data_IF_721596313205
#
_entry.id   IF_721596313205
#
_cell.length_a   1.000
_cell.length_b   1.000
_cell.length_c   1.000
_cell.angle_alpha   90.00
_cell.angle_beta   90.00
_cell.angle_gamma   90.00
#
_symmetry.space_group_name_H-M   'P 1'
#
loop_
_entity.id
_entity.type
_entity.pdbx_description
1 polymer ?
#
# COMPACT_ATOMS: atom_id res chain seq x y z
N UNK A 1 13.87 -2.84 29.35
CA UNK A 1 14.90 -3.22 29.25
C UNK A 1 14.80 -4.73 28.95
N UNK A 2 14.94 -5.57 29.87
CA UNK A 2 15.32 -6.92 30.13
C UNK A 2 14.54 -7.83 28.90
N UNK A 3 12.78 -7.32 28.77
CA UNK A 3 12.39 -7.29 27.43
C UNK A 3 13.11 -6.99 26.30
N UNK A 4 13.09 -5.82 26.05
CA UNK A 4 14.07 -5.30 24.79
C UNK A 4 15.49 -5.74 23.93
N UNK A 5 16.22 -6.26 25.17
CA UNK A 5 17.21 -6.97 24.83
C UNK A 5 16.94 -8.58 24.54
N UNK A 6 16.35 -9.94 25.31
CA UNK A 6 15.71 -11.14 24.67
C UNK A 6 15.28 -10.41 23.24
N UNK A 7 14.48 -9.63 22.72
CA UNK A 7 14.32 -9.61 21.50
C UNK A 7 15.23 -9.12 20.49
N UNK A 8 16.04 -8.31 20.85
CA UNK A 8 17.06 -8.02 20.38
C UNK A 8 18.15 -9.00 20.05
N UNK A 9 18.55 -9.74 20.70
CA UNK A 9 18.99 -11.01 21.24
C UNK A 9 19.06 -11.93 19.81
N UNK A 10 17.26 -12.15 19.91
CA UNK A 10 16.58 -13.53 19.02
C UNK A 10 16.84 -12.54 17.69
N UNK A 11 16.82 -11.59 17.30
CA UNK A 11 16.54 -10.79 16.36
C UNK A 11 18.59 -11.06 15.33
N UNK A 12 19.11 -11.04 16.34
CA UNK A 12 20.84 -10.82 15.91
C UNK A 12 21.15 -12.65 15.49
N UNK A 13 20.37 -13.36 16.18
CA UNK A 13 20.81 -15.06 16.18
C UNK A 13 19.78 -15.24 14.48
N UNK A 14 18.75 -15.00 14.61
CA UNK A 14 18.16 -14.74 13.39
C UNK A 14 18.66 -14.19 12.09
N UNK A 15 19.32 -12.67 12.40
CA UNK A 15 19.74 -12.26 11.48
C UNK A 15 21.05 -13.20 10.93
N UNK A 16 22.21 -13.61 11.98
CA UNK A 16 23.32 -14.26 11.66
C UNK A 16 22.86 -15.60 10.82
N UNK A 17 21.63 -16.27 11.46
CA UNK A 17 21.51 -17.52 10.71
C UNK A 17 21.35 -17.51 8.97
N UNK A 18 20.45 -16.39 8.84
CA UNK A 18 20.19 -16.06 7.49
C UNK A 18 21.37 -15.18 6.69
N UNK A 19 22.00 -14.28 7.52
CA UNK A 19 23.26 -14.30 6.46
C UNK A 19 24.73 -15.27 6.16
N UNK A 20 24.51 -16.36 7.40
CA UNK A 20 25.36 -17.56 7.14
C UNK A 20 24.72 -18.30 6.12
N UNK A 21 23.29 -19.03 6.12
CA UNK A 21 23.00 -19.27 4.83
C UNK A 21 22.94 -18.63 3.68
N UNK A 22 23.21 -17.45 3.10
CA UNK A 22 23.16 -16.57 2.37
C UNK A 22 24.39 -16.40 1.67
N UNK A 23 25.28 -16.58 2.63
CA UNK A 23 26.85 -16.98 2.55
C UNK A 23 26.94 -18.37 1.84
N UNK A 24 26.93 -19.62 2.42
CA UNK A 24 27.09 -20.96 1.80
C UNK A 24 25.92 -20.98 0.32
N UNK A 25 24.96 -20.32 0.38
CA UNK A 25 24.42 -20.25 -0.97
C UNK A 25 25.05 -20.06 -1.85
N UNK A 26 25.35 -18.46 -1.83
CA UNK A 26 26.31 -17.58 -2.75
C UNK A 26 27.72 -18.59 -2.90
N UNK A 27 28.52 -19.14 -1.64
CA UNK A 27 29.57 -19.74 -2.06
C UNK A 27 29.75 -21.12 -2.96
N UNK A 28 28.76 -22.06 -2.65
CA UNK A 28 28.34 -23.43 -3.18
C UNK A 28 28.11 -23.11 -4.61
N UNK A 29 27.21 -21.84 -4.57
CA UNK A 29 27.18 -21.86 -5.84
C UNK A 29 28.40 -21.13 -7.24
N UNK A 30 29.22 -20.17 -6.31
CA UNK A 30 29.95 -19.75 -7.20
C UNK A 30 31.31 -20.81 -7.16
N UNK A 31 31.34 -22.10 -6.22
CA UNK A 31 31.91 -23.61 -6.31
C UNK A 31 31.94 -24.17 -7.19
N UNK A 32 30.37 -24.15 -7.62
CA UNK A 32 30.04 -24.72 -8.87
C UNK A 32 30.52 -24.22 -10.12
N UNK A 33 31.38 -23.42 -10.44
CA UNK A 33 32.00 -22.69 -11.59
C UNK A 33 33.58 -23.46 -11.98
N UNK A 34 33.95 -24.39 -10.66
CA UNK A 34 35.32 -25.21 -10.82
C UNK A 34 35.34 -26.34 -11.88
N UNK A 35 33.94 -26.61 -12.20
CA UNK A 35 34.26 -28.10 -12.49
C UNK A 35 33.65 -28.33 -13.72
N UNK A 36 33.77 -27.26 -14.97
CA UNK A 36 33.78 -27.26 -16.39
C UNK A 36 35.05 -27.50 -17.09
N UNK A 37 35.57 -28.66 -17.32
CA UNK A 37 36.87 -28.76 -17.74
C UNK A 37 36.83 -27.48 -18.67
N UNK A 38 37.90 -26.96 -19.31
CA UNK A 38 38.03 -26.68 -20.82
C UNK A 38 38.07 -27.93 -21.67
N UNK A 39 37.16 -28.28 -22.33
CA UNK A 39 36.67 -28.94 -23.35
C UNK A 39 37.19 -28.48 -24.60
N UNK A 40 37.46 -28.99 -25.58
CA UNK A 40 38.44 -28.51 -26.57
C UNK A 40 37.47 -27.76 -27.67
N UNK A 41 37.66 -26.79 -28.73
CA UNK A 41 37.64 -25.87 -29.63
C UNK A 41 37.46 -27.24 -30.76
N UNK A 42 36.51 -27.81 -30.89
CA UNK A 42 36.06 -28.49 -32.22
C UNK A 42 34.88 -29.26 -32.58
N UNK A 43 33.72 -28.84 -32.28
CA UNK A 43 32.77 -29.35 -33.23
C UNK A 43 31.74 -28.38 -32.86
N UNK A 44 31.36 -27.42 -33.67
CA UNK A 44 29.78 -27.24 -34.41
C UNK A 44 29.08 -28.15 -34.64
N UNK A 45 27.65 -28.04 -34.73
CA UNK A 45 26.88 -28.84 -34.88
C UNK A 45 26.62 -30.14 -33.68
N UNK A 46 25.53 -29.61 -33.01
CA UNK A 46 24.38 -31.01 -32.67
C UNK A 46 23.35 -29.97 -31.80
N UNK A 47 22.46 -28.96 -31.86
CA UNK A 47 21.60 -28.74 -31.54
C UNK A 47 20.20 -29.97 -31.54
N UNK A 48 20.33 -30.55 -30.90
CA UNK A 48 18.94 -31.45 -30.30
C UNK A 48 19.11 -32.66 -29.13
N UNK A 49 19.18 -31.86 -27.80
CA UNK A 49 19.71 -32.66 -26.65
C UNK A 49 19.14 -31.78 -25.33
N UNK A 50 17.81 -31.28 -25.11
CA UNK A 50 17.50 -30.49 -24.19
C UNK A 50 17.34 -31.44 -22.73
N UNK A 51 18.61 -31.58 -22.05
CA UNK A 51 18.24 -32.13 -20.93
C UNK A 51 17.59 -30.62 -20.00
N UNK A 52 16.81 -31.26 -19.23
CA UNK A 52 16.11 -30.42 -18.05
C UNK A 52 16.44 -29.40 -17.10
N UNK A 53 17.92 -29.46 -16.51
CA UNK A 53 18.15 -28.75 -15.38
C UNK A 53 19.49 -27.86 -15.57
N UNK A 54 19.41 -27.41 -17.19
CA UNK A 54 20.50 -26.21 -17.38
C UNK A 54 19.76 -24.93 -17.08
N UNK A 55 19.93 -24.15 -15.86
CA UNK A 55 19.68 -23.20 -15.41
C UNK A 55 20.38 -22.32 -16.47
N UNK A 56 19.50 -20.98 -17.54
CA UNK A 56 20.44 -20.25 -18.21
C UNK A 56 21.58 -19.30 -17.43
N UNK A 57 22.67 -18.69 -18.32
CA UNK A 57 23.73 -18.08 -17.60
C UNK A 57 23.35 -16.79 -16.87
N UNK A 58 21.97 -16.24 -17.52
CA UNK A 58 21.39 -14.67 -17.38
C UNK A 58 20.98 -15.02 -15.72
N UNK A 59 19.72 -16.21 -15.94
CA UNK A 59 19.44 -17.05 -14.46
C UNK A 59 20.05 -16.82 -13.18
N UNK A 60 21.27 -17.54 -13.62
CA UNK A 60 22.87 -17.83 -12.65
C UNK A 60 23.10 -16.12 -11.56
N UNK A 61 23.53 -15.12 -13.02
CA UNK A 61 23.89 -13.90 -12.61
C UNK A 61 22.99 -13.66 -11.79
N UNK A 62 21.31 -13.27 -11.93
CA UNK A 62 20.40 -12.91 -11.54
C UNK A 62 20.27 -13.51 -10.42
N UNK A 63 20.50 -14.32 -9.86
CA UNK A 63 20.81 -14.94 -8.84
C UNK A 63 21.69 -14.98 -7.93
N UNK A 64 22.54 -14.88 -8.16
CA UNK A 64 24.02 -14.08 -7.38
C UNK A 64 23.73 -13.06 -6.87
N UNK A 65 23.39 -12.10 -7.76
CA UNK A 65 23.10 -10.59 -7.34
C UNK A 65 22.00 -10.72 -6.38
N UNK A 66 20.89 -11.66 -5.67
CA UNK A 66 19.91 -11.88 -5.23
C UNK A 66 20.18 -12.22 -3.62
N UNK A 67 21.08 -13.63 -3.83
CA UNK A 67 21.66 -13.68 -2.53
C UNK A 67 22.98 -12.93 -1.81
N UNK A 68 23.69 -12.09 -3.17
CA UNK A 68 24.35 -10.46 -2.29
C UNK A 68 23.38 -9.79 -1.71
N UNK A 69 22.70 -9.46 -2.43
CA UNK A 69 21.64 -8.21 -1.94
C UNK A 69 20.90 -8.95 -0.27
N UNK A 70 20.50 -10.50 -0.14
CA UNK A 70 20.29 -10.26 1.36
C UNK A 70 21.69 -10.41 1.98
N UNK A 71 22.32 -10.96 1.88
CA UNK A 71 23.28 -10.60 3.09
C UNK A 71 23.99 -9.63 3.25
N UNK A 72 23.86 -8.24 2.45
CA UNK A 72 24.05 -6.66 2.37
C UNK A 72 22.82 -6.20 3.65
N UNK A 73 21.76 -6.73 2.67
CA UNK A 73 20.97 -6.32 4.03
C UNK A 73 20.39 -7.08 5.35
N UNK A 74 20.84 -8.37 5.07
CA UNK A 74 21.18 -8.69 6.85
C UNK A 74 22.15 -8.26 7.56
N UNK A 75 23.38 -7.77 6.62
CA UNK A 75 24.40 -7.29 7.49
C UNK A 75 24.48 -6.08 7.85
N UNK A 76 23.28 -5.13 7.57
CA UNK A 76 22.92 -3.82 7.11
C UNK A 76 21.88 -4.18 8.51
N UNK A 77 20.49 -4.90 8.67
CA UNK A 77 19.86 -4.93 10.16
C UNK A 77 20.85 -5.37 11.46
N UNK A 78 21.61 -6.29 11.24
CA UNK A 78 22.62 -6.42 11.99
C UNK A 78 23.09 -5.41 12.75
N UNK A 79 23.72 -5.01 12.12
CA UNK A 79 24.33 -3.38 12.38
C UNK A 79 23.54 -2.47 13.41
N UNK A 80 22.22 -3.06 12.69
CA UNK A 80 21.49 -1.96 13.51
C UNK A 80 20.77 -2.61 14.72
N UNK A 81 20.86 -3.51 14.91
CA UNK A 81 20.60 -4.64 16.41
C UNK A 81 21.67 -3.89 16.94
N UNK A 82 22.91 -4.56 16.61
CA UNK A 82 23.94 -3.88 17.39
C UNK A 82 24.07 -2.47 18.16
N UNK A 83 23.48 -1.93 17.18
CA UNK A 83 23.57 -0.09 17.88
C UNK A 83 22.26 0.05 18.75
N UNK A 84 21.40 -0.68 18.65
CA UNK A 84 20.36 -0.88 20.07
C UNK A 84 21.16 -1.51 20.57
N UNK A 85 21.51 -2.71 20.85
CA UNK A 85 21.71 -3.36 22.05
C UNK A 85 23.23 -2.24 22.46
N UNK A 86 24.11 -1.30 22.27
CA UNK A 86 25.02 -0.58 22.69
C UNK A 86 24.22 0.42 23.39
N UNK A 87 23.37 1.07 22.95
CA UNK A 87 22.49 2.20 23.66
C UNK A 87 21.57 1.61 24.86
N UNK A 88 20.83 0.22 24.56
CA UNK A 88 20.90 -0.49 25.48
C UNK A 88 21.54 -0.32 26.95
N UNK A 89 22.87 -0.83 26.84
CA UNK A 89 23.63 -1.47 27.62
C UNK A 89 24.78 0.14 28.29
N UNK A 90 24.22 1.62 27.44
CA UNK A 90 24.89 2.95 27.69
C UNK A 90 24.07 3.48 28.25
N UNK A 91 22.21 3.07 28.24
CA UNK A 91 21.06 3.68 29.43
C UNK A 91 20.88 2.66 30.91
N UNK A 92 21.41 1.59 30.70
CA UNK A 92 21.92 0.80 32.13
C UNK A 92 23.08 1.08 32.63
N UNK A 93 23.25 2.25 32.81
CA UNK A 93 24.24 3.70 32.89
C UNK A 93 25.48 3.20 34.39
N UNK A 94 25.16 1.73 34.48
CA UNK A 94 26.16 1.89 35.75
C UNK A 94 26.94 0.61 35.66
N UNK A 95 26.61 -0.85 34.81
CA UNK A 95 27.28 -1.85 35.22
C UNK A 95 27.87 -2.46 33.70
N UNK A 96 27.63 -2.14 32.37
CA UNK A 96 27.94 -2.56 31.51
C UNK A 96 28.99 -2.24 30.52
N UNK A 97 29.69 -1.16 30.41
CA UNK A 97 30.42 -0.22 29.65
C UNK A 97 31.10 -0.87 28.32
N UNK A 98 32.05 -2.02 28.94
CA UNK A 98 32.44 -2.59 27.81
C UNK A 98 31.43 -3.86 26.90
N UNK A 99 30.01 -4.04 27.06
CA UNK A 99 29.75 -4.67 26.48
C UNK A 99 28.69 -3.30 25.49
N UNK A 100 28.61 -2.15 25.83
CA UNK A 100 27.96 -1.03 25.24
C UNK A 100 29.57 -0.86 23.78
N UNK A 101 30.15 -1.21 24.41
CA UNK A 101 31.66 -0.79 23.11
C UNK A 101 31.76 -1.93 22.35
N UNK A 102 31.43 -3.10 22.63
CA UNK A 102 31.63 -4.33 22.09
C UNK A 102 30.64 -4.83 21.13
N UNK A 103 29.51 -4.43 21.29
CA UNK A 103 28.57 -3.97 20.60
C UNK A 103 28.33 -3.28 19.62
N UNK A 104 29.27 -1.91 19.87
CA UNK A 104 29.54 -0.41 19.10
C UNK A 104 30.28 -1.14 17.92
N UNK A 105 31.49 -1.45 18.52
CA UNK A 105 32.05 -2.56 17.11
C UNK A 105 31.76 -3.52 16.44
N UNK A 106 30.80 -4.37 16.78
CA UNK A 106 30.41 -5.47 16.12
C UNK A 106 29.22 -4.51 14.97
N UNK A 107 28.85 -3.78 15.55
CA UNK A 107 27.58 -2.62 15.03
C UNK A 107 28.45 -1.80 13.57
N UNK A 108 29.63 -1.61 13.62
CA UNK A 108 30.32 -0.88 12.54
C UNK A 108 31.30 -2.00 11.53
N UNK A 109 31.58 -3.21 12.72
CA UNK A 109 32.02 -4.10 11.42
C UNK A 109 31.10 -4.98 10.64
N UNK A 110 29.85 -5.10 10.92
CA UNK A 110 28.56 -5.56 10.45
C UNK A 110 27.89 -4.58 9.09
N UNK A 111 28.28 -3.10 9.40
CA UNK A 111 27.76 -2.32 8.45
C UNK A 111 29.02 -1.90 7.00
N UNK A 112 30.27 -1.98 7.72
CA UNK A 112 31.64 -1.92 6.62
C UNK A 112 31.43 -3.62 5.58
N UNK A 113 31.47 -4.62 6.37
CA UNK A 113 30.28 -5.99 5.53
C UNK A 113 30.07 -5.91 5.26
N UNK A 114 29.10 -5.47 5.09
CA UNK A 114 27.52 -4.41 4.40
C UNK A 114 28.23 -3.97 3.04
N UNK A 115 28.70 -3.03 3.01
CA UNK A 115 29.55 -1.91 2.29
C UNK A 115 30.14 -2.24 1.49
N UNK A 116 31.50 -3.38 1.98
CA UNK A 116 32.24 -4.16 1.19
C UNK A 116 31.84 -4.87 0.01
N UNK A 117 30.53 -5.74 0.17
CA UNK A 117 29.51 -7.17 -0.53
C UNK A 117 29.02 -5.82 -1.72
N UNK A 118 28.62 -4.10 -1.43
CA UNK A 118 28.07 -3.75 -2.55
C UNK A 118 29.07 -3.79 -3.89
N UNK A 119 30.19 -3.87 -3.73
CA UNK A 119 30.89 -4.13 -4.90
C UNK A 119 30.32 -4.93 -6.19
N UNK A 120 30.05 -4.11 -7.16
CA UNK A 120 29.49 -4.99 -8.04
C UNK A 120 28.01 -5.35 -7.80
N UNK A 121 27.36 -5.17 -7.18
CA UNK A 121 25.85 -5.10 -6.85
C UNK A 121 25.22 -4.03 -7.97
N UNK A 122 23.92 -4.18 -8.45
CA UNK A 122 23.36 -3.63 -9.37
C UNK A 122 22.15 -2.97 -8.87
N UNK A 123 21.97 -3.69 -7.65
CA UNK A 123 20.69 -2.96 -7.02
C UNK A 123 21.21 -1.62 -6.20
N UNK A 124 20.69 -0.27 -6.56
CA UNK A 124 21.03 0.90 -6.04
C UNK A 124 20.37 1.03 -4.48
N UNK A 125 19.26 0.86 -4.44
CA UNK A 125 18.72 0.73 -2.87
C UNK A 125 19.32 0.03 -2.03
N UNK A 126 20.18 -1.32 -2.08
CA UNK A 126 21.04 -1.93 -1.19
C UNK A 126 22.31 -1.59 -1.31
N UNK A 127 22.78 -0.66 -2.19
CA UNK A 127 23.98 -0.10 -1.85
C UNK A 127 23.51 0.89 -1.09
N UNK A 128 22.82 1.74 -1.35
CA UNK A 128 22.54 3.08 -0.63
C UNK A 128 22.52 2.44 0.77
N UNK A 129 21.16 1.77 1.24
CA UNK A 129 21.04 1.35 2.21
C UNK A 129 22.21 0.85 3.00
N UNK A 130 23.67 0.18 2.95
CA UNK A 130 24.30 0.14 3.33
C UNK A 130 25.39 0.71 4.02
N UNK A 131 25.79 1.86 2.74
CA UNK A 131 26.30 2.98 3.29
C UNK A 131 25.47 3.87 4.22
N UNK A 132 24.23 3.94 4.20
CA UNK A 132 23.25 4.70 5.62
C UNK A 132 23.61 4.23 6.51
N UNK A 133 23.39 2.86 6.49
CA UNK A 133 23.37 1.93 8.22
C UNK A 133 24.77 2.44 8.12
N UNK A 134 25.81 1.82 7.38
CA UNK A 134 27.20 2.70 7.63
C UNK A 134 27.61 4.07 8.06
N UNK A 135 27.06 4.94 7.89
CA UNK A 135 27.07 6.25 7.77
C UNK A 135 26.55 6.56 9.46
N UNK A 136 25.42 5.79 9.75
CA UNK A 136 24.64 5.72 11.06
C UNK A 136 25.80 5.13 12.49
N UNK A 137 26.06 4.04 12.13
CA UNK A 137 27.63 3.47 12.81
C UNK A 137 28.44 4.32 13.56
N UNK A 138 29.09 5.14 12.09
CA UNK A 138 30.06 5.86 12.06
C UNK A 138 29.67 7.39 12.82
N UNK A 139 28.56 7.99 12.74
CA UNK A 139 28.04 8.92 13.63
C UNK A 139 27.68 8.45 15.43
N UNK A 140 27.34 7.34 15.53
CA UNK A 140 26.99 6.98 16.95
C UNK A 140 28.22 6.77 17.32
N UNK A 141 29.72 6.80 16.98
CA UNK A 141 30.97 7.28 18.14
C UNK A 141 31.44 8.26 17.34
N UNK A 142 31.04 9.34 16.79
CA UNK A 142 31.70 10.87 17.03
C UNK A 142 32.25 10.93 15.40
N UNK A 143 32.07 10.06 14.70
CA UNK A 143 33.31 10.11 13.47
C UNK A 143 32.16 10.91 12.43
N UNK A 144 32.13 11.82 12.73
CA UNK A 144 30.72 13.16 12.00
C UNK A 144 30.86 12.79 10.10
N UNK A 145 32.72 13.37 10.56
CA UNK A 145 33.51 13.59 8.95
C UNK A 145 33.51 12.45 7.85
N UNK A 146 33.37 11.40 8.00
CA UNK A 146 33.68 9.62 7.76
C UNK A 146 31.58 9.68 7.89
N UNK A 147 30.88 9.29 8.50
CA UNK A 147 29.68 9.05 8.39
C UNK A 147 29.06 10.38 6.95
N UNK A 148 29.24 11.50 6.95
CA UNK A 148 28.84 12.30 5.60
C UNK A 148 29.51 11.39 4.93
N UNK A 149 30.84 11.42 4.62
CA UNK A 149 31.15 10.49 3.45
C UNK A 149 29.97 9.49 3.00
N UNK A 150 30.14 8.77 3.78
CA UNK A 150 29.05 7.56 3.44
C UNK A 150 27.28 8.26 2.98
N UNK A 151 26.95 8.76 3.55
CA UNK A 151 26.18 9.68 3.27
C UNK A 151 25.60 10.40 2.05
N UNK A 152 27.06 10.86 1.61
CA UNK A 152 27.34 11.86 0.13
C UNK A 152 27.57 11.20 -1.18
N UNK A 153 28.14 9.78 -0.60
CA UNK A 153 28.94 9.13 -1.57
C UNK A 153 28.70 8.85 -3.31
N UNK A 154 27.58 9.43 -3.46
CA UNK A 154 27.20 9.85 -5.09
C UNK A 154 26.96 11.15 -5.25
N UNK A 155 27.89 12.03 -4.64
CA UNK A 155 27.16 13.33 -5.26
C UNK A 155 28.84 14.04 -5.92
N UNK A 156 29.04 13.41 -7.42
CA UNK A 156 29.34 14.31 -8.14
C UNK A 156 28.52 15.59 -8.13
N UNK A 157 28.99 17.29 -7.62
CA UNK A 157 28.37 18.32 -8.06
C UNK A 157 27.80 18.57 -9.14
N UNK A 158 26.14 18.73 -9.14
CA UNK A 158 25.64 19.41 -9.87
C UNK A 158 24.68 21.04 -9.46
N UNK A 159 25.43 22.06 -9.56
CA UNK A 159 24.80 22.87 -8.54
C UNK A 159 23.33 23.58 -8.36
N UNK A 160 22.70 22.29 -9.05
CA UNK A 160 20.86 22.71 -9.41
C UNK A 160 20.61 21.75 -8.63
N UNK A 161 20.58 20.91 -8.05
CA UNK A 161 19.85 19.55 -7.60
C UNK A 161 20.07 19.92 -5.61
N UNK A 162 19.00 20.13 -5.38
CA UNK A 162 18.54 20.37 -3.95
C UNK A 162 19.21 18.87 -2.99
N UNK A 163 19.73 19.63 -1.64
CA UNK A 163 20.70 18.91 -0.76
C UNK A 163 19.22 17.99 -0.12
N UNK A 164 19.13 16.93 -0.56
CA UNK A 164 18.58 15.74 0.21
C UNK A 164 19.05 14.81 0.21
N UNK A 165 18.99 13.61 1.41
CA UNK A 165 19.70 12.38 1.26
C UNK A 165 19.24 11.14 0.26
N UNK A 166 18.54 11.64 -0.45
CA UNK A 166 17.83 10.64 -1.93
C UNK A 166 18.24 10.49 -2.49
N UNK A 167 19.12 11.67 -3.32
CA UNK A 167 19.61 12.28 -4.75
C UNK A 167 20.54 11.25 -5.46
N UNK A 168 21.19 10.34 -4.02
CA UNK A 168 21.81 9.06 -4.74
C UNK A 168 21.05 7.71 -5.26
N UNK A 169 19.82 7.98 -4.68
CA UNK A 169 18.92 5.88 -4.39
C UNK A 169 18.74 7.09 -5.98
N UNK A 170 17.96 7.75 -6.67
CA UNK A 170 17.30 8.25 -7.78
C UNK A 170 18.10 8.27 -8.43
N UNK A 171 19.05 9.00 -8.83
CA UNK A 171 19.99 8.26 -9.95
C UNK A 171 20.50 6.86 -9.98
N UNK A 172 20.69 6.08 -9.06
CA UNK A 172 21.07 5.07 -8.66
C UNK A 172 19.81 4.52 -9.70
N UNK A 173 18.37 4.61 -8.79
CA UNK A 173 17.66 4.03 -9.91
C UNK A 173 17.89 4.29 -11.19
N UNK A 174 17.48 5.63 -11.73
CA UNK A 174 17.66 6.24 -12.89
C UNK A 174 18.55 5.46 -14.39
N UNK A 175 20.10 5.19 -13.31
CA UNK A 175 21.04 4.46 -14.11
C UNK A 175 20.68 3.40 -13.89
N UNK A 176 20.12 2.39 -13.40
CA UNK A 176 19.92 1.18 -13.47
C UNK A 176 18.36 0.62 -14.89
N UNK A 177 17.73 2.20 -14.46
CA UNK A 177 16.61 1.73 -15.74
C UNK A 177 17.37 1.80 -17.06
N UNK A 178 17.73 2.76 -17.39
CA UNK A 178 19.30 2.92 -18.52
C UNK A 178 19.57 1.76 -18.98
N UNK A 179 20.53 1.57 -18.33
CA UNK A 179 21.42 -0.15 -18.09
C UNK A 179 20.90 -1.34 -18.39
N UNK A 180 19.42 -1.68 -18.02
CA UNK A 180 19.06 -2.93 -17.88
C UNK A 180 17.35 -2.58 -18.96
N UNK A 181 16.95 -1.19 -19.12
CA UNK A 181 15.84 -1.41 -19.98
C UNK A 181 16.06 -0.60 -21.86
N UNK A 182 17.17 -0.31 -21.89
CA UNK A 182 17.62 0.25 -22.50
C UNK A 182 16.79 1.66 -23.45
N UNK A 183 16.71 2.17 -21.56
CA UNK A 183 15.60 3.43 -22.06
C UNK A 183 16.64 5.36 -22.00
N UNK A 184 15.25 5.74 -22.59
CA UNK A 184 16.29 6.91 -22.51
C UNK A 184 15.74 7.50 -20.66
N UNK A 185 17.37 8.57 -20.53
CA UNK A 185 16.80 9.56 -19.25
C UNK A 185 15.48 10.04 -18.94
N UNK A 186 14.95 10.44 -19.83
CA UNK A 186 13.90 10.91 -19.52
C UNK A 186 12.67 10.09 -18.94
N UNK A 187 12.81 8.62 -19.92
CA UNK A 187 11.87 7.40 -19.14
C UNK A 187 12.16 6.89 -17.55
N UNK A 188 13.41 7.05 -17.77
CA UNK A 188 14.24 6.67 -16.45
C UNK A 188 13.74 7.95 -15.00
N UNK A 189 13.73 8.84 -15.45
CA UNK A 189 13.18 10.29 -14.15
C UNK A 189 11.62 9.75 -14.01
N UNK A 190 10.85 9.87 -15.25
CA UNK A 190 9.38 9.64 -14.91
C UNK A 190 9.19 8.09 -14.35
N UNK A 191 9.64 7.40 -14.19
CA UNK A 191 9.78 5.71 -13.67
C UNK A 191 10.04 6.22 -11.92
N UNK A 192 11.36 6.61 -12.16
CA UNK A 192 12.10 6.85 -10.56
C UNK A 192 11.28 8.30 -10.00
N UNK A 193 10.26 8.97 -10.46
CA UNK A 193 9.24 9.66 -9.67
C UNK A 193 8.44 9.05 -9.27
N UNK A 194 7.74 8.03 -10.41
CA UNK A 194 6.53 6.85 -9.84
C UNK A 194 6.94 6.10 -8.72
N UNK A 195 8.11 6.23 -8.61
CA UNK A 195 8.39 4.66 -7.65
C UNK A 195 8.48 5.80 -6.19
N UNK A 196 8.85 6.89 -6.41
CA UNK A 196 8.90 7.96 -5.24
C UNK A 196 7.74 8.10 -4.83
N UNK A 197 6.67 8.49 -5.78
CA UNK A 197 5.46 8.89 -5.72
C UNK A 197 4.64 7.57 -4.42
N UNK A 198 5.17 6.48 -5.19
CA UNK A 198 4.58 5.28 -4.36
C UNK A 198 4.87 5.01 -3.21
N UNK A 199 6.11 5.32 -3.11
CA UNK A 199 6.91 4.93 -1.74
C UNK A 199 6.83 6.24 -0.48
N UNK A 200 5.80 7.38 -0.95
CA UNK A 200 5.67 8.53 -0.04
C UNK A 200 4.07 8.08 0.02
N UNK A 201 3.36 7.53 -0.74
CA UNK A 201 1.72 7.18 -0.39
C UNK A 201 1.69 5.64 0.69
N UNK A 202 3.18 4.98 0.32
CA UNK A 202 3.25 3.65 1.86
C UNK A 202 3.41 4.35 2.55
N UNK A 203 4.12 5.07 2.66
CA UNK A 203 4.38 5.80 4.03
C UNK A 203 3.51 6.55 4.44
N UNK A 204 2.64 7.42 3.88
CA UNK A 204 1.13 7.52 3.86
C UNK A 204 0.52 7.22 4.39
N UNK A 205 -0.08 5.90 4.25
CA UNK A 205 -0.72 4.93 4.93
C UNK A 205 -0.58 4.13 5.85
N UNK A 206 0.51 4.31 6.20
CA UNK A 206 1.87 3.23 7.22
C UNK A 206 0.99 4.09 8.56
N UNK A 207 1.58 5.54 8.64
CA UNK A 207 1.20 6.22 9.36
C UNK A 207 -0.15 7.38 9.33
N UNK A 208 -0.80 6.93 8.75
CA UNK A 208 -2.30 7.42 9.11
C UNK A 208 -3.17 6.40 9.46
N UNK A 209 -3.08 5.24 8.40
CA UNK A 209 -3.92 3.76 8.71
C UNK A 209 -3.17 3.01 10.22
N UNK A 210 -2.19 2.56 9.98
CA UNK A 210 -1.48 1.96 11.15
C UNK A 210 -1.04 2.52 12.12
N UNK A 211 -1.23 4.01 12.61
CA UNK A 211 -0.34 4.51 13.25
C UNK A 211 -1.73 5.08 14.39
N UNK A 212 -2.56 5.63 13.13
CA UNK A 212 -3.99 6.40 14.19
C UNK A 212 -5.16 5.72 13.96
N UNK A 213 -5.27 4.99 12.84
CA UNK A 213 -6.63 4.87 12.40
C UNK A 213 -7.09 2.94 13.49
N UNK A 214 -5.98 2.03 12.76
CA UNK A 214 -5.89 1.04 13.54
C UNK A 214 -6.09 0.47 14.78
N UNK A 215 -5.67 0.97 15.59
CA UNK A 215 -5.70 1.55 17.25
C UNK A 215 -7.66 1.85 17.58
N UNK A 216 -7.47 2.57 17.00
CA UNK A 216 -9.34 2.66 16.89
C UNK A 216 -9.87 1.49 16.73
N UNK A 217 -9.76 0.83 15.44
CA UNK A 217 -10.33 -0.22 15.17
C UNK A 217 -10.20 -1.46 16.12
N UNK A 218 -8.89 -1.30 16.51
CA UNK A 218 -8.28 -2.68 17.68
C UNK A 218 -8.95 -2.25 18.94
N UNK A 219 -9.61 -1.20 19.64
CA UNK A 219 -9.92 -0.98 20.47
C UNK A 219 -11.61 -1.16 20.96
N UNK A 220 -12.29 -1.33 18.97
CA UNK A 220 -13.78 -1.89 18.90
C UNK A 220 -14.60 -0.61 20.24
N UNK A 221 -15.79 -0.92 20.04
CA UNK A 221 -16.90 -0.49 20.93
C UNK A 221 -17.66 0.46 20.54
N UNK A 222 -18.83 0.74 20.83
CA UNK A 222 -20.23 1.99 20.23
C UNK A 222 -19.19 3.02 19.91
N UNK A 223 -19.87 3.59 18.53
CA UNK A 223 -19.14 4.70 18.34
C UNK A 223 -17.65 4.28 17.36
N UNK A 224 -17.00 3.06 17.25
CA UNK A 224 -15.90 3.06 17.06
C UNK A 224 -15.62 3.77 15.74
N UNK A 225 -16.64 3.66 14.28
CA UNK A 225 -16.56 4.59 13.49
C UNK A 225 -16.32 6.30 13.28
N UNK A 226 -17.27 6.60 14.46
CA UNK A 226 -17.26 8.28 14.70
C UNK A 226 -15.95 8.24 15.16
N UNK A 227 -15.54 7.57 15.93
CA UNK A 227 -13.90 7.90 16.37
C UNK A 227 -12.94 7.56 15.70
N UNK A 228 -13.22 6.68 14.36
CA UNK A 228 -12.22 6.74 13.57
C UNK A 228 -12.02 7.74 12.68
N UNK A 229 -13.15 8.76 12.31
CA UNK A 229 -13.38 9.45 11.49
C UNK A 229 -12.77 10.95 12.09
N UNK A 230 -13.20 11.28 13.51
CA UNK A 230 -12.51 12.12 14.20
C UNK A 230 -10.86 11.81 14.32
N UNK A 231 -10.24 10.59 14.11
CA UNK A 231 -9.11 10.59 14.23
C UNK A 231 -8.15 10.65 13.25
N UNK A 232 -8.82 9.97 11.91
CA UNK A 232 -8.51 10.79 10.30
C UNK A 232 -8.55 12.14 10.19
N UNK A 233 -9.60 12.74 10.26
CA UNK A 233 -9.69 14.25 10.42
C UNK A 233 -8.69 14.63 11.01
N UNK A 234 -8.66 15.15 12.37
CA UNK A 234 -7.58 15.06 13.30
C UNK A 234 -6.02 15.06 12.66
N UNK A 235 -5.70 14.14 12.27
CA UNK A 235 -4.29 13.38 11.22
C UNK A 235 -4.16 14.16 10.16
N UNK A 236 -5.18 14.66 9.19
CA UNK A 236 -5.03 15.13 8.04
C UNK A 236 -4.84 16.73 8.99
N UNK A 237 -5.53 17.34 9.91
CA UNK A 237 -5.11 18.86 10.22
C UNK A 237 -4.11 19.25 11.04
N UNK A 238 -3.51 17.98 11.06
CA UNK A 238 -2.08 18.49 12.04
C UNK A 238 -0.36 17.68 11.30
N UNK A 239 -0.70 17.82 9.38
CA UNK A 239 -0.03 17.28 8.98
C UNK A 239 -0.49 17.93 7.56
N UNK A 240 -0.14 19.07 6.91
CA UNK A 240 -0.49 19.74 5.76
C UNK A 240 0.27 18.72 4.34
N UNK A 241 1.10 17.87 4.85
CA UNK A 241 1.47 17.06 3.89
C UNK A 241 0.73 16.01 3.92
N UNK A 242 0.08 15.37 4.47
CA UNK A 242 -1.04 14.34 4.56
C UNK A 242 -2.36 14.71 3.78
N UNK A 243 -2.30 16.11 4.40
CA UNK A 243 -3.63 16.99 3.82
C UNK A 243 -3.94 17.17 2.18
N UNK A 244 -2.70 17.27 1.73
CA UNK A 244 -2.56 17.36 0.00
C UNK A 244 -2.35 15.89 -0.62
N UNK A 245 -1.94 14.81 0.05
CA UNK A 245 -1.93 13.35 -0.23
C UNK A 245 -2.99 12.91 -0.31
N UNK A 246 -3.36 12.79 0.65
CA UNK A 246 -4.79 12.44 0.90
C UNK A 246 -6.16 13.18 1.27
N UNK A 247 -7.43 13.03 0.33
CA UNK A 247 -8.28 13.70 0.67
C UNK A 247 -9.22 13.25 1.67
N UNK A 248 -10.02 14.17 2.25
CA UNK A 248 -10.41 14.51 3.73
C UNK A 248 -12.04 13.52 3.14
N UNK A 249 -12.76 12.88 4.25
CA UNK A 249 -14.33 12.26 4.11
C UNK A 249 -14.71 13.58 3.53
N UNK A 250 -15.73 12.94 3.00
CA UNK A 250 -16.90 13.86 2.40
C UNK A 250 -17.90 12.84 2.24
N UNK A 251 -19.04 13.63 2.47
CA UNK A 251 -20.15 12.66 2.43
C UNK A 251 -21.47 13.31 1.31
N UNK A 252 -22.64 12.85 0.86
CA UNK A 252 -24.20 13.81 0.88
C UNK A 252 -25.21 12.79 1.49
N UNK A 253 -25.46 13.97 2.23
CA UNK A 253 -27.02 13.87 2.73
C UNK A 253 -28.03 12.75 2.22
N UNK A 254 -28.45 11.55 2.47
CA UNK A 254 -29.44 10.74 1.82
C UNK A 254 -30.88 11.60 1.26
N UNK A 255 -31.10 12.56 2.17
CA UNK A 255 -32.49 13.85 1.77
C UNK A 255 -31.79 14.20 0.77
N UNK A 256 -30.91 14.76 0.89
CA UNK A 256 -30.40 15.78 -0.51
C UNK A 256 -29.86 14.59 -1.93
N UNK A 257 -29.35 13.47 -1.91
CA UNK A 257 -29.67 12.79 -2.58
C UNK A 257 -30.81 12.19 -3.79
N UNK A 258 -31.67 12.09 -2.57
CA UNK A 258 -33.10 11.76 -2.95
C UNK A 258 -33.31 12.83 -3.96
N UNK A 259 -33.13 14.12 -4.15
CA UNK A 259 -33.56 14.95 -4.62
C UNK A 259 -33.26 15.16 -6.01
N UNK A 260 -31.79 14.92 -5.99
CA UNK A 260 -30.65 15.18 -7.73
C UNK A 260 -31.79 15.31 -9.14
N UNK A 261 -31.99 13.36 -8.80
CA UNK A 261 -32.90 12.91 -10.26
C UNK A 261 -31.80 12.34 -11.11
N UNK A 262 -30.24 12.49 -10.84
CA UNK A 262 -29.35 11.85 -11.42
C UNK A 262 -27.94 12.09 -10.54
N UNK A 263 -26.88 11.41 -10.89
CA UNK A 263 -25.93 11.42 -10.49
C UNK A 263 -25.18 12.80 -10.51
N UNK A 264 -24.82 13.57 -9.28
CA UNK A 264 -23.97 14.59 -9.35
C UNK A 264 -22.49 14.66 -9.21
N UNK A 265 -21.82 15.27 -10.08
CA UNK A 265 -20.55 15.31 -10.14
C UNK A 265 -19.83 16.24 -9.01
N UNK A 266 -18.66 15.85 -8.32
CA UNK A 266 -17.70 16.72 -6.98
C UNK A 266 -17.55 18.02 -7.47
N UNK A 267 -17.49 18.36 -8.61
CA UNK A 267 -17.21 20.27 -8.87
C UNK A 267 -19.06 21.06 -8.55
N UNK A 268 -20.13 20.23 -8.73
CA UNK A 268 -21.33 21.32 -8.23
C UNK A 268 -21.53 21.19 -6.83
N UNK A 269 -20.32 21.06 -5.70
CA UNK A 269 -20.21 21.69 -4.47
C UNK A 269 -21.27 20.89 -3.53
N UNK A 270 -22.07 19.58 -3.86
CA UNK A 270 -22.57 18.94 -3.30
C UNK A 270 -22.66 18.26 -1.96
N UNK A 271 -20.68 17.95 -2.13
CA UNK A 271 -20.65 16.71 -0.99
C UNK A 271 -20.14 17.83 0.24
N UNK A 272 -20.32 17.24 1.74
CA UNK A 272 -20.21 18.38 2.96
C UNK A 272 -18.80 17.40 3.09
N UNK A 273 -17.68 18.19 3.63
CA UNK A 273 -16.58 17.39 4.02
C UNK A 273 -16.70 17.38 5.71
N UNK A 274 -16.36 16.02 6.39
CA UNK A 274 -16.70 15.80 7.50
C UNK A 274 -15.61 16.48 8.04
N UNK A 275 -16.23 17.53 8.95
CA UNK A 275 -15.91 18.16 10.07
C UNK A 275 -16.16 17.59 11.47
N UNK A 276 -14.50 17.41 12.51
CA UNK A 276 -15.44 17.25 13.70
C UNK A 276 -15.82 18.37 15.00
N UNK A 277 -16.96 17.70 14.90
CA UNK A 277 -17.24 18.71 16.23
C UNK A 277 -16.45 19.14 17.46
N UNK A 278 -16.63 20.08 17.18
CA UNK A 278 -15.79 21.13 19.03
C UNK A 278 -16.22 20.38 19.96
N UNK A 279 -14.74 19.91 20.90
CA UNK A 279 -14.89 18.94 22.26
C UNK A 279 -15.97 19.36 23.03
N UNK A 280 -17.24 18.97 22.86
CA UNK A 280 -18.64 18.81 24.09
C UNK A 280 -18.68 17.45 24.44
N UNK A 281 -18.09 17.96 25.72
CA UNK A 281 -18.03 16.66 26.86
C UNK A 281 -18.24 15.22 26.09
N UNK A 282 -18.13 14.01 26.70
CA UNK A 282 -18.16 12.78 26.26
C UNK A 282 -19.60 12.26 26.77
N UNK A 283 -20.58 13.10 27.54
CA UNK A 283 -21.36 12.57 27.85
C UNK A 283 -23.00 12.76 26.91
N UNK A 284 -22.67 13.75 25.50
CA UNK A 284 -23.64 13.35 24.68
C UNK A 284 -23.20 12.74 23.42
N UNK A 285 -22.68 11.34 23.50
CA UNK A 285 -22.52 10.92 22.46
C UNK A 285 -23.76 10.13 21.50
N UNK A 286 -24.44 11.37 20.99
CA UNK A 286 -25.69 11.27 19.89
C UNK A 286 -24.53 10.39 18.67
N UNK A 287 -25.32 8.98 18.59
CA UNK A 287 -25.00 8.33 16.95
C UNK A 287 -24.95 9.21 16.41
N UNK A 288 -23.53 9.53 15.86
CA UNK A 288 -23.47 10.21 14.40
C UNK A 288 -23.84 10.08 13.40
N UNK A 289 -23.47 10.23 12.32
CA UNK A 289 -23.53 10.07 10.75
C UNK A 289 -23.39 8.99 10.50
N UNK A 290 -24.61 7.99 9.77
CA UNK A 290 -24.29 6.60 9.35
C UNK A 290 -24.08 6.30 8.09
N UNK A 291 -23.06 6.51 7.62
CA UNK A 291 -22.34 6.65 6.11
C UNK A 291 -22.08 5.47 5.11
N UNK A 292 -22.81 5.26 4.10
CA UNK A 292 -22.86 4.43 3.09
C UNK A 292 -21.87 4.84 1.96
N UNK A 293 -20.67 3.74 1.71
CA UNK A 293 -19.89 3.69 0.71
C UNK A 293 -20.78 2.77 -0.52
N UNK A 294 -20.83 3.76 -1.99
CA UNK A 294 -21.11 2.60 -2.51
C UNK A 294 -20.31 2.30 -3.56
N UNK A 295 -20.18 1.00 -3.96
CA UNK A 295 -19.08 0.79 -4.72
C UNK A 295 -20.16 0.23 -6.28
N UNK A 296 -19.85 0.73 -7.89
CA UNK A 296 -20.61 0.94 -8.49
C UNK A 296 -19.22 0.79 -9.89
N UNK A 297 -19.75 0.34 -11.28
CA UNK A 297 -19.55 0.66 -11.97
C UNK A 297 -19.80 1.90 -12.97
N UNK A 298 -19.21 2.59 -13.99
CA UNK A 298 -19.56 3.64 -14.91
C UNK A 298 -20.19 3.05 -15.92
N UNK A 299 -21.21 3.04 -16.23
CA UNK A 299 -21.84 2.14 -17.55
C UNK A 299 -22.37 2.95 -18.67
N UNK A 300 -21.88 4.24 -18.81
CA UNK A 300 -22.13 5.30 -19.55
C UNK A 300 -21.32 4.84 -20.97
N UNK A 301 -21.46 4.57 -22.23
CA UNK A 301 -21.25 4.45 -22.76
C UNK A 301 -20.96 5.59 -24.44
N UNK A 302 -21.42 6.65 -23.46
CA UNK A 302 -20.93 7.89 -24.65
C UNK A 302 -19.31 8.63 -23.77
N UNK A 303 -18.83 8.49 -24.98
CA UNK A 303 -17.21 8.80 -24.27
C UNK A 303 -17.45 10.19 -24.43
N UNK A 304 -17.74 10.70 -24.98
CA UNK A 304 -18.17 12.79 -25.05
C UNK A 304 -18.89 13.08 -23.15
N UNK A 305 -19.83 11.86 -22.51
CA UNK A 305 -20.21 12.43 -21.71
C UNK A 305 -19.75 11.89 -20.07
N UNK A 306 -18.81 12.80 -19.65
CA UNK A 306 -18.06 12.32 -18.44
C UNK A 306 -18.78 11.70 -17.05
N UNK A 307 -19.97 11.09 -17.16
CA UNK A 307 -20.69 10.96 -15.88
C UNK A 307 -21.15 9.72 -15.85
N UNK A 308 -20.69 8.69 -15.06
CA UNK A 308 -21.00 7.43 -14.74
C UNK A 308 -21.70 7.04 -14.82
N UNK A 309 -23.07 7.15 -15.26
CA UNK A 309 -24.24 6.38 -15.28
C UNK A 309 -25.01 6.90 -16.92
N UNK A 310 -25.93 5.88 -17.24
CA UNK A 310 -26.38 6.33 -18.65
C UNK A 310 -27.64 7.38 -18.47
N UNK A 311 -27.91 7.53 -19.71
CA UNK A 311 -29.61 8.28 -19.90
C UNK A 311 -30.63 7.95 -18.63
N UNK A 312 -30.52 6.64 -18.44
CA UNK A 312 -31.90 6.83 -18.02
C UNK A 312 -31.45 6.33 -16.03
N UNK A 313 -30.29 7.01 -15.75
CA UNK A 313 -29.83 7.16 -14.29
C UNK A 313 -29.91 6.06 -13.68
N UNK A 314 -29.23 4.80 -14.39
CA UNK A 314 -29.71 3.29 -13.48
C UNK A 314 -28.91 3.13 -12.40
N UNK A 315 -27.78 3.89 -12.50
CA UNK A 315 -26.86 3.65 -11.14
C UNK A 315 -27.64 4.55 -10.12
N UNK A 316 -27.73 5.51 -10.75
CA UNK A 316 -28.36 6.56 -9.32
C UNK A 316 -29.73 5.93 -9.20
N UNK A 317 -30.74 5.33 -9.46
CA UNK A 317 -31.76 4.79 -9.27
C UNK A 317 -31.80 3.16 -8.55
N UNK A 318 -30.79 2.79 -9.11
CA UNK A 318 -30.12 1.55 -7.79
C UNK A 318 -29.83 2.01 -6.87
N UNK A 319 -28.81 2.63 -6.57
CA UNK A 319 -28.57 3.23 -5.33
C UNK A 319 -29.50 3.99 -4.56
N UNK A 320 -30.58 4.43 -4.98
CA UNK A 320 -31.87 4.69 -3.99
C UNK A 320 -32.67 3.41 -3.82
N UNK A 321 -32.88 2.13 -4.34
CA UNK A 321 -33.56 1.17 -4.35
C UNK A 321 -32.56 0.62 -2.92
N UNK A 322 -31.56 0.45 -3.29
CA UNK A 322 -30.67 -0.29 -2.59
C UNK A 322 -30.61 0.52 -0.83
N UNK A 323 -30.46 1.79 -1.00
CA UNK A 323 -30.78 1.99 0.55
C UNK A 323 -32.16 2.28 0.90
N UNK A 324 -33.44 2.18 0.26
CA UNK A 324 -34.76 1.83 1.06
C UNK A 324 -34.64 0.04 1.13
N UNK A 325 -33.67 -0.91 0.28
CA UNK A 325 -33.96 -1.93 0.98
C UNK A 325 -32.92 -2.17 2.47
N UNK A 326 -32.00 -1.44 2.33
CA UNK A 326 -30.94 -1.01 3.32
C UNK A 326 -31.81 -0.86 5.33
N UNK A 327 -32.86 0.48 4.00
CA UNK A 327 -33.74 0.75 5.31
C UNK A 327 -34.69 0.23 6.06
N UNK A 328 -35.07 -0.93 5.13
CA UNK A 328 -36.11 -1.70 5.75
C UNK A 328 -35.37 -2.86 6.75
N UNK A 329 -33.95 -3.23 6.51
CA UNK A 329 -33.42 -4.02 7.21
C UNK A 329 -33.16 -3.55 8.70
N UNK A 330 -32.55 -2.25 8.24
CA UNK A 330 -31.83 -1.87 9.31
C UNK A 330 -32.85 -0.37 9.66
N UNK A 331 -33.98 -0.50 10.51
CA UNK A 331 -34.96 0.51 11.19
C UNK A 331 -33.94 1.51 11.80
N UNK A 332 -33.10 1.12 12.73
CA UNK A 332 -32.37 1.57 13.46
C UNK A 332 -31.69 2.72 12.82
N UNK A 333 -31.29 2.56 11.57
CA UNK A 333 -30.55 3.22 11.22
C UNK A 333 -31.98 4.92 10.55
N UNK A 334 -31.68 5.61 11.36
CA UNK A 334 -32.80 6.86 11.06
C UNK A 334 -32.67 7.62 9.35
N UNK A 335 -33.31 7.62 8.44
CA UNK A 335 -33.12 8.50 7.31
C UNK A 335 -32.41 9.95 7.21
N UNK A 336 -32.82 10.70 8.04
CA UNK A 336 -32.05 11.79 8.47
C UNK A 336 -30.67 12.01 8.71
N UNK A 337 -29.88 10.47 9.76
CA UNK A 337 -28.89 10.26 9.80
C UNK A 337 -27.80 9.99 8.73
N UNK A 338 -28.56 9.46 7.69
CA UNK A 338 -27.89 8.46 6.61
C UNK A 338 -27.29 9.53 5.34
N UNK A 339 -26.35 9.26 5.52
CA UNK A 339 -25.24 10.37 4.06
C UNK A 339 -24.62 9.04 3.73
N UNK A 340 -24.11 9.34 2.35
CA UNK A 340 -23.51 8.62 1.09
C UNK A 340 -22.36 9.05 0.77
N UNK A 341 -21.49 8.12 0.55
CA UNK A 341 -19.58 8.13 -0.04
C UNK A 341 -20.17 7.04 -1.29
N UNK A 342 -19.43 7.78 -2.29
CA UNK A 342 -19.70 7.85 -3.78
C UNK A 342 -18.76 8.94 -4.68
N UNK A 343 -17.46 7.74 -5.29
CA UNK A 343 -16.52 8.74 -5.65
C UNK A 343 -16.59 9.83 -6.57
N UNK A 344 -17.72 9.36 -7.57
CA UNK A 344 -18.67 10.80 -8.91
C UNK A 344 -18.46 11.87 -7.99
N UNK A 345 -19.32 12.22 -6.85
CA UNK A 345 -19.98 12.81 -6.01
C UNK A 345 -18.66 13.64 -5.25
N UNK A 346 -18.01 12.85 -4.25
CA UNK A 346 -17.39 13.09 -3.54
C UNK A 346 -15.72 12.88 -3.63
N UNK A 347 -15.28 12.39 -5.04
CA UNK A 347 -13.98 12.53 -5.51
C UNK A 347 -13.78 13.83 -6.36
N UNK A 348 -12.67 14.84 -5.93
CA UNK A 348 -12.58 15.74 -6.71
C UNK A 348 -12.31 15.25 -8.75
N UNK A 349 -13.27 15.29 -9.61
CA UNK A 349 -13.07 14.26 -10.93
C UNK A 349 -12.26 15.47 -11.32
N UNK A 350 -12.49 16.55 -11.59
CA UNK A 350 -11.33 17.30 -12.43
C UNK A 350 -9.63 17.46 -11.76
N UNK A 351 -9.41 16.86 -10.38
CA UNK A 351 -7.90 16.23 -10.17
C UNK A 351 -7.75 14.79 -9.22
N UNK A 352 -8.16 13.89 -9.55
CA UNK A 352 -8.72 12.68 -8.55
C UNK A 352 -7.84 12.03 -8.05
N UNK A 353 -6.33 12.46 -8.20
CA UNK A 353 -5.22 11.84 -7.74
C UNK A 353 -5.51 11.92 -5.89
N UNK A 354 -5.27 12.34 -4.72
CA UNK A 354 -5.37 12.84 -3.52
C UNK A 354 -6.92 11.94 -3.54
N UNK A 355 -8.12 12.04 -3.43
CA UNK A 355 -9.64 11.20 -3.51
C UNK A 355 -8.95 9.64 -3.73
N UNK A 356 -8.66 9.54 -5.07
CA UNK A 356 -8.15 7.91 -5.47
C UNK A 356 -7.43 7.42 -4.14
N UNK A 357 -6.41 8.25 -3.79
CA UNK A 357 -5.28 7.30 -2.73
C UNK A 357 -5.81 7.61 -1.29
N UNK A 358 -7.31 8.42 -1.25
CA UNK A 358 -7.97 8.09 0.54
C UNK A 358 -8.41 7.34 0.09
N UNK A 359 -9.28 6.52 -0.78
CA UNK A 359 -10.20 5.59 -1.08
C UNK A 359 -10.08 4.56 -0.15
N UNK A 360 -8.64 4.11 0.04
CA UNK A 360 -8.76 2.60 1.48
C UNK A 360 -9.17 3.48 2.97
N UNK A 361 -8.31 4.43 3.04
CA UNK A 361 -9.17 5.34 4.83
C UNK A 361 -10.65 5.64 4.57
N UNK A 362 -10.87 5.92 3.54
CA UNK A 362 -12.26 6.60 3.58
C UNK A 362 -13.26 5.52 3.31
N UNK A 363 -13.04 4.37 2.94
CA UNK A 363 -13.98 2.93 2.70
C UNK A 363 -13.88 2.56 4.18
N UNK A 364 -12.50 2.64 4.84
CA UNK A 364 -12.41 2.05 6.63
C UNK A 364 -13.35 3.19 7.76
N UNK A 365 -13.88 4.18 6.74
CA UNK A 365 -14.47 5.16 8.14
C UNK A 365 -15.84 5.29 7.37
N UNK A 366 -17.04 4.33 6.68
CA UNK A 366 -17.99 4.09 6.29
C UNK A 366 -18.52 3.05 7.34
N UNK A 367 -19.68 3.12 7.33
CA UNK A 367 -20.50 2.12 8.12
C UNK A 367 -20.65 0.85 7.81
N UNK A 368 -21.06 0.94 6.16
CA UNK A 368 -21.96 0.00 5.22
C UNK A 368 -21.03 0.26 3.83
N UNK A 369 -20.83 -1.06 3.02
CA UNK A 369 -20.46 -0.80 1.51
C UNK A 369 -21.40 -1.32 1.13
N UNK A 370 -22.30 -1.20 0.22
CA UNK A 370 -23.30 -1.55 -0.76
C UNK A 370 -22.46 -1.38 -2.42
N UNK A 371 -22.29 -2.35 -2.83
CA UNK A 371 -21.85 -3.03 -4.00
C UNK A 371 -23.16 -3.27 -5.13
N UNK A 372 -22.71 -2.02 -5.85
CA UNK A 372 -23.90 -2.23 -7.18
C UNK A 372 -23.52 -3.58 -8.34
N UNK A 373 -23.71 -4.45 -7.55
CA UNK A 373 -23.44 -6.24 -8.83
C UNK A 373 -23.94 -6.05 -9.88
N UNK A 374 -23.41 -5.97 -11.08
CA UNK A 374 -23.65 -6.44 -12.45
C UNK A 374 -22.96 -7.29 -13.04
N UNK A 375 -23.08 -7.83 -14.37
CA UNK A 375 -22.29 -8.51 -14.96
C UNK A 375 -20.61 -8.56 -15.02
N UNK A 376 -20.57 -7.26 -14.80
CA UNK A 376 -18.96 -7.40 -15.36
C UNK A 376 -18.24 -6.53 -13.79
N UNK A 377 -19.31 -6.18 -13.26
CA UNK A 377 -18.74 -5.95 -11.65
C UNK A 377 -17.01 -6.53 -11.04
N UNK A 378 -16.97 -7.97 -11.00
CA UNK A 378 -16.04 -8.49 -10.46
C UNK A 378 -14.79 -8.72 -12.15
N UNK A 379 -15.42 -8.08 -12.64
CA UNK A 379 -13.81 -8.29 -13.82
C UNK A 379 -13.21 -6.71 -13.74
N UNK A 380 -13.73 -6.23 -13.15
CA UNK A 380 -12.75 -4.68 -13.01
C UNK A 380 -12.03 -4.57 -11.68
N UNK A 381 -10.93 -4.16 -11.81
CA UNK A 381 -9.70 -3.52 -10.94
C UNK A 381 -9.92 -3.16 -9.61
N UNK A 382 -10.84 -1.98 -9.90
CA UNK A 382 -11.20 -0.90 -8.85
C UNK A 382 -12.10 -1.42 -7.91
N UNK A 383 -13.19 -1.83 -8.50
CA UNK A 383 -14.48 -2.49 -7.61
C UNK A 383 -13.66 -3.80 -7.27
N UNK A 384 -12.59 -4.63 -7.40
CA UNK A 384 -12.37 -5.66 -6.85
C UNK A 384 -11.40 -5.05 -5.76
N UNK A 385 -10.52 -4.22 -5.53
CA UNK A 385 -10.12 -3.20 -4.22
C UNK A 385 -10.87 -2.92 -3.42
N UNK A 386 -11.70 -2.35 -4.02
CA UNK A 386 -12.68 -1.93 -2.82
C UNK A 386 -13.42 -3.31 -1.84
N UNK A 387 -14.01 -4.02 -3.16
CA UNK A 387 -14.47 -5.42 -2.66
C UNK A 387 -13.01 -6.12 -1.28
N UNK A 388 -12.17 -6.37 -1.86
CA UNK A 388 -11.07 -6.75 -1.19
C UNK A 388 -10.61 -6.34 0.20
N UNK A 389 -10.86 -4.82 0.52
CA UNK A 389 -11.12 -3.57 1.42
C UNK A 389 -11.76 -4.27 1.83
N UNK A 390 -12.73 -4.25 1.85
CA UNK A 390 -14.25 -4.03 2.79
C UNK A 390 -14.13 -5.59 3.47
N UNK A 391 -13.55 -6.88 2.87
CA UNK A 391 -13.72 -8.19 3.11
C UNK A 391 -12.65 -7.97 4.05
N UNK A 392 -11.44 -7.52 3.69
CA UNK A 392 -10.38 -7.63 5.20
C UNK A 392 -10.52 -7.04 6.30
N UNK A 393 -11.37 -5.45 5.77
CA UNK A 393 -12.06 -4.91 7.07
C UNK A 393 -12.83 -5.48 8.14
N UNK A 394 -14.08 -6.02 7.38
CA UNK A 394 -15.02 -6.80 7.85
C UNK A 394 -14.48 -8.66 8.75
N UNK A 395 -13.04 -8.72 8.00
CA UNK A 395 -12.68 -10.10 8.79
C UNK A 395 -12.03 -9.69 9.65
N UNK A 396 -11.03 -8.54 9.96
CA UNK A 396 -10.27 -8.38 10.90
C UNK A 396 -10.88 -7.44 12.20
N UNK A 397 -11.89 -6.67 11.89
CA UNK A 397 -12.61 -6.21 13.01
C UNK A 397 -14.10 -5.90 12.96
N UNK A 398 -14.76 -6.71 12.38
CA UNK A 398 -16.38 -7.06 12.32
C UNK A 398 -17.26 -5.61 12.81
N UNK A 399 -16.64 -4.60 11.95
CA UNK A 399 -17.31 -3.17 12.41
C UNK A 399 -18.15 -3.05 11.19
N UNK A 400 -17.78 -3.98 10.21
CA UNK A 400 -18.56 -3.05 9.16
C UNK A 400 -19.42 -3.80 8.13
N UNK A 401 -20.63 -3.14 7.66
CA UNK A 401 -21.40 -4.28 7.20
C UNK A 401 -20.63 -4.36 5.56
N UNK A 402 -21.60 -5.33 4.78
CA UNK A 402 -20.95 -5.50 3.83
C UNK A 402 -22.22 -6.05 2.90
N UNK A 403 -22.75 -5.27 1.80
CA UNK A 403 -24.32 -6.26 1.20
C UNK A 403 -24.09 -5.67 -0.51
N UNK A 404 -24.63 -6.44 -1.01
CA UNK A 404 -24.67 -6.97 -2.57
C UNK A 404 -26.42 -6.26 -3.20
N UNK A 405 -26.07 -5.30 -4.23
CA UNK A 405 -27.20 -5.26 -4.69
C UNK A 405 -27.10 -5.68 -6.22
N UNK A 406 -28.20 -7.10 -6.11
CA UNK A 406 -28.15 -8.03 -7.21
C UNK A 406 -29.46 -7.90 -8.01
N UNK A 407 -29.71 -8.02 -9.58
CA UNK A 407 -30.98 -8.47 -9.97
C UNK A 407 -31.35 -9.78 -9.22
N UNK A 408 -32.91 -9.89 -8.77
CA UNK A 408 -33.89 -10.82 -8.60
C UNK A 408 -33.20 -11.63 -9.68
N UNK A 409 -33.45 -13.47 -9.58
CA UNK A 409 -33.24 -14.52 -10.29
C UNK A 409 -34.87 -14.35 -10.67
N UNK A 410 -35.01 -14.34 -12.14
CA UNK A 410 -36.86 -14.78 -12.26
C UNK A 410 -36.85 -16.19 -11.82
N UNK A 411 -37.91 -16.29 -11.22
CA UNK A 411 -38.88 -17.08 -11.17
C UNK A 411 -39.49 -18.07 -12.49
N UNK A 412 -39.26 -18.49 -13.42
CA UNK A 412 -39.72 -19.20 -14.53
C UNK A 412 -41.11 -19.77 -13.84
N UNK A 413 -42.10 -18.80 -13.78
CA UNK A 413 -43.31 -19.51 -13.73
C UNK A 413 -44.54 -18.23 -13.70
N UNK A 414 -45.30 -17.81 -14.95
CA UNK A 414 -46.34 -17.29 -14.68
C UNK A 414 -46.43 -16.37 -15.87
N UNK A 415 -46.88 -16.61 -16.73
CA UNK A 415 -47.90 -15.38 -18.41
C UNK A 415 -46.84 -14.50 -18.99
N UNK A 416 -46.95 -14.39 -20.12
CA UNK A 416 -46.33 -13.89 -20.92
C UNK A 416 -47.38 -12.56 -20.50
N UNK A 417 -47.19 -11.57 -20.38
CA UNK A 417 -47.99 -9.98 -20.59
C UNK A 417 -46.86 -8.65 -20.46
N UNK A 418 -46.67 -8.64 -18.56
CA UNK A 418 -45.78 -7.29 -18.34
C UNK A 418 -44.37 -7.22 -18.27
N UNK A 419 -43.58 -6.47 -18.70
CA UNK A 419 -42.31 -5.99 -19.19
C UNK A 419 -42.01 -6.01 -17.94
N UNK A 420 -41.52 -7.08 -17.22
CA UNK A 420 -41.34 -7.22 -15.43
C UNK A 420 -40.36 -6.48 -14.92
N UNK A 421 -40.26 -5.34 -14.23
CA UNK A 421 -39.31 -4.60 -13.83
C UNK A 421 -38.34 -5.56 -13.26
N UNK A 422 -37.01 -5.84 -13.45
CA UNK A 422 -36.04 -6.42 -12.98
C UNK A 422 -36.10 -6.13 -11.60
N UNK A 423 -36.39 -6.94 -10.49
CA UNK A 423 -37.09 -6.75 -9.42
C UNK A 423 -35.49 -6.95 -8.34
N UNK A 424 -34.85 -6.05 -7.86
CA UNK A 424 -33.91 -5.80 -7.14
C UNK A 424 -33.56 -6.54 -6.24
N UNK A 425 -32.66 -7.12 -5.64
CA UNK A 425 -32.77 -7.45 -4.22
C UNK A 425 -31.28 -7.21 -3.61
N UNK A 426 -31.21 -6.90 -2.15
CA UNK A 426 -30.06 -6.71 -1.31
C UNK A 426 -29.88 -8.03 -0.64
N UNK A 427 -28.32 -8.72 -1.06
CA UNK A 427 -28.09 -9.76 -0.04
C UNK A 427 -26.86 -9.30 1.07
N UNK A 428 -26.55 -10.16 2.08
CA UNK A 428 -25.16 -9.53 2.64
C UNK A 428 -24.38 -10.30 1.86
N UNK A 429 -23.05 -10.40 1.60
CA UNK A 429 -21.97 -10.55 0.88
C UNK A 429 -21.00 -11.60 1.62
N UNK A 430 -20.88 -12.69 1.10
CA UNK A 430 -19.91 -13.95 1.93
C UNK A 430 -18.38 -13.09 1.93
N UNK A 431 -17.90 -13.34 3.05
CA UNK A 431 -16.37 -12.86 3.40
C UNK A 431 -15.14 -13.75 2.60
N UNK A 432 -15.89 -14.78 1.89
CA UNK A 432 -14.85 -16.04 1.82
C UNK A 432 -14.25 -15.74 0.42
N UNK A 433 -14.12 -14.80 -0.62
CA UNK A 433 -14.35 -14.56 -2.49
C UNK A 433 -12.90 -14.31 -2.39
N UNK A 434 -11.96 -15.35 -3.14
CA UNK A 434 -11.02 -15.53 -3.99
C UNK A 434 -10.86 -14.34 -4.34
N UNK A 435 -9.75 -13.20 -4.73
CA UNK A 435 -9.88 -11.46 -5.41
C UNK A 435 -8.22 -11.98 -5.95
N UNK A 436 -8.00 -12.05 -6.93
CA UNK A 436 -7.11 -11.88 -7.91
C UNK A 436 -6.96 -10.09 -8.30
N UNK A 437 -6.27 -9.19 -7.90
CA UNK A 437 -6.57 -8.14 -8.68
C UNK A 437 -5.53 -7.66 -9.81
N UNK A 438 -4.34 -8.80 -9.70
CA UNK A 438 -3.58 -9.04 -11.28
C UNK A 438 -4.08 -9.13 -12.36
N UNK A 439 -5.22 -10.25 -12.20
CA UNK A 439 -5.92 -10.53 -13.50
C UNK A 439 -6.87 -9.72 -13.94
N UNK A 440 -7.59 -8.58 -13.23
CA UNK A 440 -8.83 -7.82 -12.99
C UNK A 440 -8.02 -6.57 -14.44
N UNK A 441 -9.60 -6.45 -15.39
CA UNK A 441 -9.42 -5.20 -16.34
C UNK A 441 -9.01 -4.05 -15.81
N UNK A 442 -8.62 -3.15 -16.42
CA UNK A 442 -8.56 -1.72 -16.09
C UNK A 442 -9.28 -1.05 -16.93
N UNK A 443 -9.42 0.22 -16.69
CA UNK A 443 -9.96 0.89 -17.32
C UNK A 443 -9.41 2.03 -18.38
N UNK A 444 -7.69 2.04 -17.45
CA UNK A 444 -6.48 2.68 -18.12
C UNK A 444 -5.40 2.01 -17.17
N UNK A 445 -4.99 1.33 -18.34
CA UNK A 445 -3.92 0.31 -17.65
C UNK A 445 -2.52 0.82 -17.06
N UNK A 446 -2.53 2.26 -17.33
CA UNK A 446 -1.68 3.06 -16.33
C UNK A 446 -1.90 3.39 -14.60
N UNK A 447 -2.90 3.08 -14.37
CA UNK A 447 -3.54 2.87 -13.38
C UNK A 447 -3.30 1.77 -12.45
N UNK A 448 -2.56 0.27 -12.61
CA UNK A 448 -2.29 -0.79 -12.88
C UNK A 448 -0.87 -0.79 -11.59
N UNK A 449 -0.21 -0.03 -11.28
CA UNK A 449 0.75 0.31 -10.59
C UNK A 449 -0.06 0.71 -8.96
N UNK A 450 -1.19 1.45 -9.11
CA UNK A 450 -1.67 2.05 -8.50
C UNK A 450 -2.75 1.21 -7.45
N UNK A 451 -3.47 0.10 -7.91
CA UNK A 451 -3.97 -0.84 -7.54
C UNK A 451 -3.32 -2.08 -6.65
N UNK A 452 -2.28 -2.52 -7.72
CA UNK A 452 -1.13 -3.18 -6.94
C UNK A 452 -0.42 -2.73 -5.68
N UNK A 453 -0.99 -1.56 -5.27
CA UNK A 453 -0.01 -0.35 -4.56
C UNK A 453 -0.87 -0.81 -3.33
N UNK A 454 -2.40 -0.91 -3.55
CA UNK A 454 -3.75 -1.07 -2.39
C UNK A 454 -3.93 -2.72 -2.40
N UNK A 455 -3.14 -3.10 -2.67
CA UNK A 455 -3.44 -5.02 -2.65
C UNK A 455 -2.40 -5.07 -1.42
N UNK A 456 -1.78 -4.34 -0.84
CA UNK A 456 -0.64 -4.72 0.15
C UNK A 456 -1.32 -4.81 1.19
N UNK A 457 -2.37 -5.83 1.77
CA UNK A 457 -2.84 -6.34 2.82
C UNK A 457 -2.63 -5.97 4.05
N UNK A 458 -3.75 -5.00 5.04
CA UNK A 458 -3.38 -4.82 5.75
C UNK A 458 -2.46 -6.30 7.11
N UNK A 459 -2.76 -6.76 6.64
CA UNK A 459 -1.91 -8.06 7.60
C UNK A 459 -0.48 -8.15 6.89
N UNK A 460 0.63 -7.49 6.66
CA UNK A 460 1.98 -7.56 6.43
C UNK A 460 2.59 -6.76 7.21
#
# INVERSE_FOLDING_TARGET
>A
MKKARRLLEAAIEQQTERISLAKTIAEAWDASQVQVPLADKHCENNLNAVDGTSVSAIDRIRKRHTFRAWQIIGLSRLSLCYTAMAQLARLEYMYRPVEAEDNQKKAIQAAHDAVLLCQGQQDSSVVAFAHFFYGRALLAIGKKEEALTHFDLQLKPDPTSSKLPGGILVRGLEAQFIQRGNETMETAMVKTEALREGARLRKGYRELFQEKLRPVLMAGGANCLQRLRRAYAKALDQDADKERMFDRLKYVPYEEFREWGRLRRSCEGLSTPYEPAAEQGEENEEKGEYIIFFSYRWINKDLDNRSPDDEANTQYNRTLDAIQLFLSRHPEVGRRKLCIWMDFACVNQDSPSSGVAALPMILAQCDAVISLVGDQYHERAWCSVEALMIQTLKKAYGVHLWYEHVAGEHEVGGEAGVKDRKQWTLRETRTDRDINLAEKKLSVESDRPRVMLLEISPDR
#
